data_IF_598301047838
#
_entry.id   IF_598301047838
#
_cell.length_a   1.000
_cell.length_b   1.000
_cell.length_c   1.000
_cell.angle_alpha   90.00
_cell.angle_beta   90.00
_cell.angle_gamma   90.00
#
_symmetry.space_group_name_H-M   'P 1'
#
loop_
_entity.id
_entity.type
_entity.pdbx_description
1 polymer ?
#
# COMPACT_ATOMS: atom_id res chain seq x y z
N UNK A 1 6.00 1.42 -7.46
CA UNK A 1 5.29 0.19 -7.89
C UNK A 1 4.48 0.07 -9.08
N UNK A 2 4.87 -0.95 -9.85
CA UNK A 2 3.91 -0.52 -11.35
C UNK A 2 2.84 -1.89 -11.21
N UNK A 3 1.50 -1.21 -11.66
CA UNK A 3 0.90 -1.88 -12.33
C UNK A 3 1.44 -3.85 -12.90
N UNK A 4 0.30 -4.62 -12.51
CA UNK A 4 1.21 -5.88 -12.69
C UNK A 4 -0.19 -6.13 -14.02
N UNK A 5 -0.73 -5.77 -14.51
CA UNK A 5 -2.20 -5.84 -15.44
C UNK A 5 -3.12 -4.57 -15.38
N UNK A 6 -3.54 -4.62 -16.65
CA UNK A 6 -4.61 -3.36 -16.79
C UNK A 6 -5.36 -2.92 -15.46
N UNK A 7 -5.62 -2.23 -14.91
CA UNK A 7 -6.53 -1.42 -13.82
C UNK A 7 -7.63 -0.38 -14.36
N UNK A 8 -8.89 -1.02 -14.02
CA UNK A 8 -9.87 -0.14 -14.72
C UNK A 8 -10.84 -0.41 -13.61
N UNK A 9 -11.20 0.97 -13.24
CA UNK A 9 -12.23 1.59 -12.10
C UNK A 9 -12.97 2.59 -12.40
N UNK A 10 -14.25 2.64 -12.61
CA UNK A 10 -15.46 3.27 -12.31
C UNK A 10 -15.33 4.12 -10.95
N UNK A 11 -16.09 5.37 -11.41
CA UNK A 11 -15.96 5.89 -9.86
C UNK A 11 -16.78 5.13 -8.95
N UNK A 12 -15.31 5.00 -7.39
CA UNK A 12 -16.39 3.92 -6.27
C UNK A 12 -16.01 2.74 -6.08
N UNK A 13 -15.36 2.74 -7.54
CA UNK A 13 -14.85 1.05 -7.22
C UNK A 13 -13.87 0.49 -6.61
N UNK A 14 -12.89 -0.41 -6.24
CA UNK A 14 -12.32 -0.99 -5.45
C UNK A 14 -11.90 -2.83 -5.92
N UNK A 15 -9.97 -2.30 -6.11
CA UNK A 15 -9.62 -3.54 -6.39
C UNK A 15 -8.58 -3.32 -5.25
N UNK A 16 -7.84 -4.32 -5.04
CA UNK A 16 -7.01 -5.08 -4.38
C UNK A 16 -5.96 -5.88 -5.15
N UNK A 17 -4.78 -5.06 -5.49
CA UNK A 17 -4.06 -5.59 -6.57
C UNK A 17 -2.56 -5.82 -5.72
N UNK A 18 -1.97 -7.11 -6.46
CA UNK A 18 -0.91 -7.92 -6.27
C UNK A 18 0.37 -6.94 -6.66
N UNK A 19 1.02 -6.42 -5.89
CA UNK A 19 2.43 -5.63 -6.39
C UNK A 19 3.57 -6.78 -6.69
N UNK A 20 3.57 -7.81 -6.60
CA UNK A 20 4.73 -8.36 -6.58
C UNK A 20 6.11 -8.19 -5.79
N UNK A 21 5.78 -7.14 -5.25
CA UNK A 21 6.90 -6.76 -4.47
C UNK A 21 7.03 -7.12 -2.77
N UNK A 22 7.95 -7.44 -2.39
CA UNK A 22 8.56 -7.68 -1.30
C UNK A 22 9.72 -6.92 -0.45
N UNK A 23 9.86 -6.16 0.63
CA UNK A 23 11.14 -5.62 0.95
C UNK A 23 11.65 -5.81 2.53
N UNK A 24 12.49 -6.26 2.38
CA UNK A 24 12.94 -6.16 3.50
C UNK A 24 13.90 -4.84 4.50
N UNK A 25 13.43 -4.66 5.38
CA UNK A 25 13.24 -3.47 5.96
C UNK A 25 14.26 -3.16 7.38
N UNK A 26 15.28 -2.35 7.93
CA UNK A 26 15.31 -2.47 9.07
C UNK A 26 14.85 -1.99 10.06
N UNK A 27 14.84 -2.43 11.41
CA UNK A 27 14.38 -2.41 12.41
C UNK A 27 14.66 -0.76 12.67
N UNK A 28 13.63 -0.18 13.09
CA UNK A 28 13.58 1.37 12.86
C UNK A 28 13.35 2.02 11.94
N UNK A 29 12.99 1.32 10.71
CA UNK A 29 12.16 2.31 9.16
C UNK A 29 11.15 1.52 8.99
N UNK A 30 10.55 2.21 7.82
CA UNK A 30 9.27 1.89 7.44
C UNK A 30 9.12 2.37 6.09
N UNK A 31 8.13 1.26 5.34
CA UNK A 31 7.98 2.14 4.11
C UNK A 31 6.59 2.49 4.10
N UNK A 32 6.27 3.76 3.52
CA UNK A 32 5.35 4.09 3.19
C UNK A 32 4.51 4.47 2.14
N UNK A 33 3.12 3.63 1.82
CA UNK A 33 3.00 3.78 0.60
C UNK A 33 1.66 4.87 0.76
N UNK A 34 2.02 5.86 -0.74
CA UNK A 34 1.04 6.47 -1.21
C UNK A 34 0.77 6.15 -2.82
N UNK A 35 -0.19 6.73 -3.06
CA UNK A 35 -1.41 6.60 -4.70
C UNK A 35 0.26 8.27 -5.09
N UNK A 36 0.07 7.25 -6.49
CA UNK A 36 0.98 8.34 -7.27
C UNK A 36 -0.19 9.07 -7.25
N UNK A 37 0.81 10.82 -7.45
CA UNK A 37 0.53 12.09 -7.18
C UNK A 37 -0.74 12.12 -8.56
N UNK A 38 -0.35 11.86 -9.56
CA UNK A 38 -1.40 12.49 -10.58
C UNK A 38 -2.70 11.90 -10.58
N UNK A 39 -2.22 10.50 -10.11
CA UNK A 39 -3.77 9.11 -10.56
C UNK A 39 -4.42 10.00 -9.16
N UNK A 40 -4.13 10.85 -7.78
CA UNK A 40 -4.33 11.31 -6.76
C UNK A 40 -5.10 12.88 -6.82
N UNK A 41 -4.83 13.40 -7.90
CA UNK A 41 -5.47 14.63 -8.22
C UNK A 41 -6.41 14.74 -9.46
N UNK A 42 -6.47 13.79 -9.96
CA UNK A 42 -7.39 13.37 -11.25
C UNK A 42 -8.55 12.45 -10.84
N UNK A 43 -8.25 11.42 -10.17
CA UNK A 43 -9.30 10.81 -10.07
C UNK A 43 -9.22 10.49 -8.44
N UNK A 44 -8.90 11.28 -7.21
CA UNK A 44 -9.08 10.68 -6.06
C UNK A 44 -8.59 9.16 -5.73
N UNK A 45 -7.51 9.06 -6.12
CA UNK A 45 -7.31 7.51 -6.34
C UNK A 45 -6.73 7.33 -4.54
N UNK A 46 -7.19 6.48 -3.83
CA UNK A 46 -7.47 6.03 -2.45
C UNK A 46 -6.49 4.84 -1.91
N UNK A 47 -5.94 4.98 -1.43
CA UNK A 47 -5.55 3.53 -0.60
C UNK A 47 -6.64 3.40 0.26
N UNK A 48 -7.19 2.20 0.65
CA UNK A 48 -8.11 2.17 1.46
C UNK A 48 -7.74 1.84 2.89
N UNK A 49 -6.63 1.87 3.16
CA UNK A 49 -5.91 2.07 4.92
C UNK A 49 -5.25 3.63 4.63
N UNK A 50 -5.24 4.33 3.57
CA UNK A 50 -5.27 5.68 3.76
C UNK A 50 -3.69 5.73 3.49
N UNK A 51 -2.71 5.86 4.30
CA UNK A 51 -1.22 5.13 4.23
C UNK A 51 -1.48 3.97 4.03
N UNK A 52 -0.34 3.39 3.46
CA UNK A 52 0.10 1.31 3.43
C UNK A 52 1.33 1.78 4.31
N UNK A 53 1.71 1.09 5.67
CA UNK A 53 2.40 1.15 6.47
C UNK A 53 3.38 -0.29 6.04
N UNK A 54 4.54 -0.40 5.78
CA UNK A 54 5.01 -1.80 5.91
C UNK A 54 6.40 -1.96 6.98
N UNK A 55 6.72 -2.47 8.09
CA UNK A 55 7.20 -2.53 8.80
C UNK A 55 8.34 -3.58 9.06
N UNK A 56 9.11 -4.07 9.59
CA UNK A 56 10.60 -5.14 9.39
C UNK A 56 9.81 -6.12 9.85
N UNK A 57 8.87 -6.45 10.22
CA UNK A 57 8.22 -7.55 10.51
C UNK A 57 7.75 -8.74 9.48
N UNK A 58 6.75 -7.57 8.93
CA UNK A 58 6.00 -8.28 7.50
C UNK A 58 6.73 -9.14 6.66
N UNK A 59 7.95 -8.96 6.56
CA UNK A 59 9.11 -9.50 5.00
C UNK A 59 8.69 -10.80 5.85
N UNK A 60 8.86 -11.49 6.98
CA UNK A 60 8.40 -12.64 7.67
C UNK A 60 7.43 -12.95 7.93
N UNK A 61 6.03 -12.70 7.71
CA UNK A 61 4.29 -12.70 7.37
C UNK A 61 4.31 -14.34 6.55
N UNK A 62 2.85 -14.57 7.03
CA UNK A 62 2.43 -16.04 5.97
C UNK A 62 2.88 -15.92 4.31
N UNK A 63 2.36 -14.54 3.83
CA UNK A 63 2.42 -14.44 2.79
C UNK A 63 4.01 -14.14 2.13
N UNK A 64 5.07 -14.40 3.08
CA UNK A 64 6.10 -13.89 2.40
C UNK A 64 5.99 -12.09 2.35
N UNK A 65 5.47 -11.59 3.27
CA UNK A 65 6.05 -10.20 2.90
C UNK A 65 5.48 -9.51 1.52
N UNK A 66 4.92 -10.25 0.81
CA UNK A 66 4.01 -10.01 -0.45
C UNK A 66 3.11 -8.41 -0.17
N UNK A 67 3.38 -7.20 -0.40
CA UNK A 67 2.83 -6.25 -0.64
C UNK A 67 1.14 -6.29 -1.40
N UNK A 68 0.05 -5.66 -0.88
CA UNK A 68 -0.91 -5.58 -1.69
C UNK A 68 -0.88 -4.16 -1.34
N UNK A 69 -1.93 -3.71 -2.07
CA UNK A 69 -2.91 -2.41 -2.37
C UNK A 69 -4.10 -2.45 -2.62
N UNK A 70 -4.81 -2.57 -1.68
CA UNK A 70 -6.16 -2.02 -2.17
C UNK A 70 -6.50 -0.58 -2.42
N UNK A 71 -6.93 -0.23 -3.37
CA UNK A 71 -6.86 0.87 -3.88
C UNK A 71 -8.86 1.30 -4.21
N UNK A 72 -8.78 2.59 -4.28
CA UNK A 72 -10.56 3.46 -4.30
C UNK A 72 -10.67 4.21 -5.66
N UNK A 73 -11.27 4.19 -6.41
CA UNK A 73 -11.53 5.58 -7.48
C UNK A 73 -12.46 6.28 -6.74
N UNK A 74 -12.00 7.16 -5.70
CA UNK A 74 -13.12 7.91 -5.48
C UNK A 74 -13.25 9.47 -6.02
N UNK A 75 -13.46 9.28 -7.44
CA UNK A 75 -13.63 10.03 -8.23
C UNK A 75 -15.06 10.84 -7.24
N UNK A 76 -14.92 12.31 -7.40
CA UNK A 76 -16.25 13.23 -7.16
C UNK A 76 -17.07 13.83 -8.55
N UNK A 77 -16.15 13.43 -9.89
CA UNK A 77 -16.74 13.48 -10.72
C UNK A 77 -17.20 12.76 -12.08
N UNK A 78 -17.76 11.69 -11.29
CA UNK A 78 -17.58 10.45 -11.87
C UNK A 78 -17.05 10.20 -13.52
N UNK A 79 -15.59 10.38 -13.18
CA UNK A 79 -14.52 9.83 -13.42
C UNK A 79 -14.03 8.25 -13.61
N UNK A 80 -14.20 7.70 -14.60
CA UNK A 80 -13.59 6.40 -14.69
C UNK A 80 -12.10 6.37 -14.93
N UNK A 81 -11.03 5.51 -14.58
CA UNK A 81 -9.81 5.54 -14.37
C UNK A 81 -9.07 4.24 -15.32
N UNK A 82 -8.26 4.44 -15.72
CA UNK A 82 -7.42 3.35 -16.59
C UNK A 82 -6.27 3.42 -16.20
N UNK A 83 -5.31 2.74 -15.58
CA UNK A 83 -4.49 1.97 -15.59
C UNK A 83 -3.56 1.11 -16.15
N UNK A 84 -2.51 1.22 -16.87
CA UNK A 84 -2.13 0.08 -18.22
C UNK A 84 -0.99 -0.59 -17.35
N UNK A 85 -1.29 -2.00 -17.62
CA UNK A 85 0.22 -2.89 -16.84
C UNK A 85 1.31 -2.14 -17.28
N UNK A 86 2.28 -2.32 -16.30
CA UNK A 86 3.59 -1.43 -16.13
C UNK A 86 3.44 -0.02 -16.15
N UNK A 87 2.45 0.37 -15.81
CA UNK A 87 2.58 2.21 -15.52
C UNK A 87 2.68 2.02 -14.08
N UNK A 88 3.53 2.93 -13.72
CA UNK A 88 3.56 3.39 -12.02
C UNK A 88 2.15 3.66 -11.35
N UNK A 89 1.68 3.47 -10.16
CA UNK A 89 0.50 3.59 -10.03
C UNK A 89 0.63 4.03 -8.28
N UNK A 90 1.29 3.43 -7.55
CA UNK A 90 1.80 3.61 -6.02
C UNK A 90 3.49 4.16 -5.71
N UNK A 91 3.50 4.48 -5.01
CA UNK A 91 4.50 5.23 -4.39
C UNK A 91 5.14 4.80 -3.13
N UNK A 92 6.25 4.36 -2.90
CA UNK A 92 6.92 3.95 -1.63
C UNK A 92 7.84 5.07 -1.24
N UNK A 93 7.83 5.37 -0.01
CA UNK A 93 8.87 6.40 0.92
C UNK A 93 9.16 5.19 1.80
N UNK A 94 10.91 4.98 2.40
CA UNK A 94 11.49 4.53 3.37
C UNK A 94 11.57 5.69 4.33
N UNK A 95 11.13 5.92 5.38
CA UNK A 95 11.11 6.89 6.98
C UNK A 95 12.01 5.61 8.06
N UNK A 96 12.48 6.74 9.10
CA UNK A 96 12.85 6.36 10.35
C UNK A 96 11.49 6.38 11.14
N UNK A 97 11.55 5.26 12.20
CA UNK A 97 10.23 5.72 12.85
C UNK A 97 10.87 5.80 14.55
N UNK A 98 10.20 5.85 15.22
CA UNK A 98 10.74 5.68 17.04
C UNK A 98 9.41 4.87 17.59
N UNK A 99 9.41 4.33 18.75
CA UNK A 99 8.75 3.69 19.63
C UNK A 99 8.31 4.48 21.15
N UNK A 100 7.13 3.96 22.14
CA UNK A 100 7.26 4.73 23.18
C UNK A 100 8.37 3.66 24.14
N UNK A 101 8.97 3.91 25.20
CA UNK A 101 9.95 3.22 25.64
C UNK A 101 9.13 2.21 26.21
N UNK A 102 7.89 2.01 26.27
CA UNK A 102 7.21 0.79 27.08
C UNK A 102 6.43 0.16 26.22
N UNK A 103 6.88 0.09 24.73
CA UNK A 103 6.56 -1.04 23.84
C UNK A 103 7.25 -2.17 23.82
N UNK A 104 6.63 -2.84 24.08
CA UNK A 104 7.29 -4.35 23.86
C UNK A 104 7.00 -5.25 22.69
N UNK A 105 6.79 -5.21 21.73
CA UNK A 105 6.23 -5.90 21.06
C UNK A 105 7.21 -6.76 19.82
N UNK A 106 6.94 -7.89 20.85
CA UNK A 106 7.97 -9.30 20.43
C UNK A 106 7.44 -9.89 19.15
N UNK A 107 6.24 -10.04 18.63
CA UNK A 107 5.83 -11.16 17.50
C UNK A 107 5.45 -10.11 16.35
N UNK A 108 5.78 -11.66 15.65
CA UNK A 108 6.19 -11.12 14.10
C UNK A 108 4.37 -10.83 13.55
N UNK A 109 4.32 -9.90 13.09
CA UNK A 109 2.92 -9.83 12.25
C UNK A 109 2.54 -10.51 11.18
N UNK A 110 1.36 -11.25 11.40
CA UNK A 110 1.02 -12.10 9.85
C UNK A 110 -0.13 -11.36 9.71
N UNK A 111 -0.47 -11.42 8.23
CA UNK A 111 -1.40 -10.94 7.62
C UNK A 111 -0.99 -9.47 7.25
N UNK A 112 -0.83 -8.67 7.71
CA UNK A 112 -1.08 -7.02 7.21
C UNK A 112 -2.19 -6.21 7.62
N UNK A 113 -3.40 -7.07 7.12
CA UNK A 113 -4.51 -6.14 6.99
C UNK A 113 -5.14 -5.56 7.82
N UNK A 114 -4.86 -5.10 8.98
CA UNK A 114 -5.41 -4.99 10.81
C UNK A 114 -5.26 -6.11 11.44
N UNK A 115 -4.46 -7.19 11.45
CA UNK A 115 -4.50 -8.15 11.56
C UNK A 115 -4.24 -8.20 13.44
N UNK A 116 -3.36 -6.70 13.80
CA UNK A 116 -2.88 -6.60 14.63
C UNK A 116 -3.79 -5.22 15.69
N UNK A 117 -4.64 -4.27 14.72
CA UNK A 117 -5.08 -3.47 14.79
C UNK A 117 -6.05 -3.23 15.83
#
# INVERSE_FOLDING_TARGET
MFAPFDIDLNAGETAKIPTGIRVKIDEGWLLSLYPRSGLGFKFRLQLDNTVGIIDSDYYFSDNEGHIFAKITNDSRENKALHIPAGAGFIQGIFTEYGITADDDATEIRNGGFGSTG
#
